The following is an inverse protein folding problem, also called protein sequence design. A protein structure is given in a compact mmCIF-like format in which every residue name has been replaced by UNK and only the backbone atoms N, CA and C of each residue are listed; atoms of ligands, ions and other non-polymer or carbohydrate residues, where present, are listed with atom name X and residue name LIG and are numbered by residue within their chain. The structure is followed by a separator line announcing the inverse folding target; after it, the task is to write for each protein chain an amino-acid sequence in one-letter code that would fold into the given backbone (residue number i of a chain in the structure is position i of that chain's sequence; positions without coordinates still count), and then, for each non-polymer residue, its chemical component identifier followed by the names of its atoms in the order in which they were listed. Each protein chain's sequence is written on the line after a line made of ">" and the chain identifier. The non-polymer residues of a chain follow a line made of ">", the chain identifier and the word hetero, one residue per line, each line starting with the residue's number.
data_IF_328730898170
#
_entry.id   IF_328730898170
#
_cell.length_a   1.000
_cell.length_b   1.000
_cell.length_c   1.000
_cell.angle_alpha   90.00
_cell.angle_beta   90.00
_cell.angle_gamma   90.00
#
_symmetry.space_group_name_H-M   'P 1'
#
loop_
_entity.id
_entity.type
_entity.pdbx_description
1 polymer ?
#
# COMPACT_ATOMS: atom_id res chain seq x y z
N UNK A 1 -20.91 8.32 -21.12
CA UNK A 1 -19.74 7.76 -21.33
C UNK A 1 -18.76 7.66 -20.40
N UNK A 2 -18.64 6.15 -19.94
CA UNK A 2 -18.16 6.02 -18.67
C UNK A 2 -17.35 4.46 -19.12
N UNK A 3 -17.47 4.40 -20.41
CA UNK A 3 -16.44 2.96 -21.30
C UNK A 3 -14.80 3.33 -21.10
N UNK A 4 -14.70 4.56 -21.63
CA UNK A 4 -13.04 5.36 -21.96
C UNK A 4 -12.33 4.80 -20.84
N UNK A 5 -12.80 5.00 -19.35
CA UNK A 5 -12.16 4.91 -18.31
C UNK A 5 -11.24 3.81 -18.08
N UNK A 6 -12.07 2.60 -18.28
CA UNK A 6 -11.90 1.01 -17.58
C UNK A 6 -10.83 0.67 -18.79
N UNK A 7 -10.40 1.46 -19.84
CA UNK A 7 -10.18 0.64 -20.94
C UNK A 7 -8.79 1.22 -21.01
N UNK A 8 -8.41 2.47 -20.38
CA UNK A 8 -6.83 3.26 -19.98
C UNK A 8 -6.47 2.38 -18.89
N UNK A 9 -7.47 2.08 -18.10
CA UNK A 9 -6.92 1.88 -16.25
C UNK A 9 -6.19 -0.07 -16.89
N UNK A 10 -6.89 -1.10 -17.50
CA UNK A 10 -6.73 -2.23 -17.87
C UNK A 10 -5.61 -2.18 -18.59
N UNK A 11 -5.16 -1.65 -19.53
CA UNK A 11 -3.93 -1.17 -20.26
C UNK A 11 -2.55 -0.83 -19.70
N UNK A 12 -3.14 0.06 -18.37
CA UNK A 12 -2.07 0.69 -17.47
C UNK A 12 -1.49 -0.92 -16.56
N UNK A 13 -2.41 -1.70 -16.30
CA UNK A 13 -2.47 -2.53 -15.12
C UNK A 13 -1.64 -3.54 -15.83
N UNK A 14 -1.53 -3.79 -17.16
CA UNK A 14 -1.29 -4.65 -18.07
C UNK A 14 0.65 -4.61 -18.55
N UNK A 15 0.79 -3.13 -18.62
CA UNK A 15 2.30 -2.41 -18.59
C UNK A 15 2.78 -1.89 -17.31
N UNK A 16 2.35 -2.36 -16.37
CA UNK A 16 2.63 -2.21 -15.05
C UNK A 16 3.32 -3.79 -14.62
N UNK A 17 2.70 -5.04 -14.66
CA UNK A 17 2.66 -5.99 -14.61
C UNK A 17 3.77 -6.58 -15.41
N UNK A 18 4.10 -6.30 -16.88
CA UNK A 18 5.62 -6.49 -17.67
C UNK A 18 7.07 -5.45 -16.95
N UNK A 19 6.49 -3.97 -16.44
CA UNK A 19 7.29 -3.50 -15.62
C UNK A 19 8.42 -4.24 -14.28
N UNK A 20 6.82 -4.61 -13.28
CA UNK A 20 7.01 -5.39 -12.21
C UNK A 20 7.88 -6.42 -12.38
N UNK A 21 7.56 -7.14 -12.99
CA UNK A 21 8.21 -8.62 -13.70
C UNK A 21 9.79 -8.03 -14.35
N UNK A 22 10.08 -7.28 -15.10
CA UNK A 22 11.53 -6.85 -14.91
C UNK A 22 12.12 -6.83 -14.14
N UNK A 23 11.30 -5.57 -13.50
CA UNK A 23 11.98 -5.37 -11.89
C UNK A 23 12.45 -6.14 -10.74
N UNK A 24 11.75 -7.13 -10.45
CA UNK A 24 11.48 -8.23 -9.43
C UNK A 24 11.19 -9.77 -10.37
N UNK A 25 10.98 -10.02 -11.00
CA UNK A 25 10.52 -11.46 -11.67
C UNK A 25 9.08 -11.77 -11.50
N UNK A 26 8.79 -13.07 -11.61
CA UNK A 26 7.58 -13.91 -11.22
C UNK A 26 6.72 -13.36 -9.70
N UNK A 27 5.88 -13.08 -9.25
CA UNK A 27 5.46 -13.19 -7.91
C UNK A 27 5.21 -14.56 -7.49
N UNK A 28 5.61 -14.44 -6.28
CA UNK A 28 5.44 -15.61 -5.59
C UNK A 28 4.07 -16.11 -5.69
N UNK A 29 3.52 -17.41 -5.18
CA UNK A 29 2.31 -18.15 -5.34
C UNK A 29 1.56 -16.99 -4.31
N UNK A 30 0.02 -16.92 -4.32
CA UNK A 30 -0.73 -16.61 -3.03
C UNK A 30 -1.06 -18.03 -2.07
N UNK A 31 -0.86 -17.23 -1.14
CA UNK A 31 -0.78 -17.99 0.35
C UNK A 31 -2.41 -18.01 0.42
N UNK A 32 -2.88 -19.53 0.74
CA UNK A 32 -4.07 -19.51 0.71
C UNK A 32 -4.63 -18.84 2.04
N UNK A 33 -6.01 -18.53 2.26
CA UNK A 33 -6.15 -17.78 3.64
C UNK A 33 -6.36 -19.15 4.67
N UNK A 34 -6.55 -20.13 4.48
CA UNK A 34 -6.13 -21.51 5.61
C UNK A 34 -4.95 -21.72 5.73
N UNK A 35 -3.75 -21.24 5.11
CA UNK A 35 -1.99 -21.96 5.15
C UNK A 35 -1.42 -20.55 5.57
N UNK A 36 -2.64 -19.51 6.39
CA UNK A 36 -1.31 -18.28 6.82
C UNK A 36 -2.20 -18.57 7.98
N UNK A 37 -0.16 -18.02 8.58
CA UNK A 37 0.18 -18.02 9.95
C UNK A 37 -0.47 -16.66 10.42
N UNK A 38 -1.46 -16.85 12.15
CA UNK A 38 -1.38 -15.75 13.16
C UNK A 38 -0.57 -15.17 13.63
N UNK A 39 -0.75 -14.09 13.23
CA UNK A 39 0.55 -12.70 13.94
C UNK A 39 0.03 -11.88 14.81
N UNK A 40 0.82 -11.55 16.09
CA UNK A 40 0.39 -10.29 17.03
C UNK A 40 1.18 -9.05 16.93
N UNK A 41 0.22 -8.40 17.07
CA UNK A 41 1.67 -6.40 16.84
C UNK A 41 2.54 -7.14 18.28
N UNK A 42 3.55 -7.11 17.50
CA UNK A 42 5.21 -6.83 18.34
C UNK A 42 5.31 -5.56 18.28
N UNK A 43 5.40 -4.10 17.94
CA UNK A 43 5.67 -2.81 17.84
C UNK A 43 5.07 -2.34 19.33
N UNK A 44 5.46 -1.63 19.68
CA UNK A 44 5.03 -1.23 21.31
C UNK A 44 4.04 0.19 20.78
N UNK A 45 2.59 0.32 21.41
CA UNK A 45 2.28 1.65 20.97
C UNK A 45 2.67 2.62 20.91
N UNK A 46 2.16 3.25 20.08
CA UNK A 46 3.34 5.00 19.39
C UNK A 46 2.88 5.97 20.68
N UNK A 47 3.87 6.06 21.74
CA UNK A 47 4.12 7.43 22.53
C UNK A 47 4.30 8.76 22.04
N UNK A 48 3.27 9.20 21.73
CA UNK A 48 2.99 10.25 21.06
C UNK A 48 3.88 11.11 21.78
N UNK A 49 4.85 12.18 21.62
CA UNK A 49 5.23 13.19 22.28
C UNK A 49 4.50 13.88 23.04
N UNK A 50 4.84 14.66 24.14
CA UNK A 50 4.08 15.57 24.52
C UNK A 50 3.69 17.29 24.26
N UNK A 51 2.65 17.41 23.32
CA UNK A 51 2.75 18.92 22.38
C UNK A 51 3.37 19.83 23.27
N UNK A 52 4.32 20.65 22.35
CA UNK A 52 4.54 21.92 22.76
C UNK A 52 3.23 22.50 23.34
N UNK A 53 3.53 23.69 24.30
CA UNK A 53 2.02 24.47 24.62
C UNK A 53 2.21 25.46 23.55
N UNK A 54 1.13 25.61 22.30
CA UNK A 54 1.25 26.22 21.14
C UNK A 54 0.72 27.31 21.52
N UNK A 55 1.74 28.25 21.10
CA UNK A 55 1.41 29.80 21.11
C UNK A 55 1.94 29.95 19.51
N UNK A 56 0.28 29.74 18.73
CA UNK A 56 0.29 30.08 17.48
C UNK A 56 -0.51 31.42 17.35
N UNK A 57 0.21 32.58 17.44
CA UNK A 57 -0.44 34.13 17.16
C UNK A 57 -0.07 33.74 15.71
N UNK A 58 -0.53 33.73 14.82
CA UNK A 58 -0.62 34.05 13.31
C UNK A 58 -1.33 35.78 13.25
N UNK A 59 -0.32 36.75 13.02
CA UNK A 59 -0.95 38.04 12.39
C UNK A 59 -1.13 37.79 10.72
#
# INVERSE_FOLDING_TARGET
>A
MGEDRGHTDRSTDEEFEVLRHVRFGELPARVAPADQVETAETDPPHEEPEQPPVRREWG
#
